data_IF_433309087819
#
_entry.id   IF_433309087819
#
_cell.length_a   1.000
_cell.length_b   1.000
_cell.length_c   1.000
_cell.angle_alpha   90.00
_cell.angle_beta   90.00
_cell.angle_gamma   90.00
#
_symmetry.space_group_name_H-M   'P 1'
#
loop_
_entity.id
_entity.type
_entity.pdbx_description
1 polymer ?
#
# COMPACT_ATOMS: atom_id res chain seq x y z
N UNK A 1 -5.83 -26.91 7.21
CA UNK A 1 -5.12 -25.38 7.17
C UNK A 1 -5.35 -24.25 7.61
N UNK A 2 -4.21 -24.22 9.12
CA UNK A 2 -4.19 -22.68 9.79
C UNK A 2 -4.56 -21.34 9.13
N UNK A 3 -5.43 -20.22 8.77
CA UNK A 3 -5.45 -19.04 8.01
C UNK A 3 -3.75 -18.97 8.90
N UNK A 4 -3.33 -17.86 8.30
CA UNK A 4 -1.93 -16.69 8.73
C UNK A 4 -2.30 -16.34 9.58
N UNK A 5 -1.60 -16.61 10.63
CA UNK A 5 -1.21 -16.03 12.28
C UNK A 5 -0.47 -14.08 12.16
N UNK A 6 -0.90 -14.02 10.67
CA UNK A 6 -0.25 -12.37 10.24
C UNK A 6 -0.92 -11.23 10.61
N UNK A 7 -1.82 -11.14 11.66
CA UNK A 7 -2.24 -9.89 12.15
C UNK A 7 -2.77 -9.10 10.67
N UNK A 8 -3.52 -9.57 9.60
CA UNK A 8 -3.33 -8.56 8.98
C UNK A 8 -2.45 -7.96 7.86
N UNK A 9 -1.03 -8.14 8.44
CA UNK A 9 -0.20 -7.47 8.41
C UNK A 9 0.83 -7.97 7.01
N UNK A 10 1.00 -8.97 6.78
CA UNK A 10 1.95 -9.80 5.70
C UNK A 10 1.48 -10.60 5.43
N UNK A 11 1.56 -10.77 3.65
CA UNK A 11 1.41 -11.66 2.89
C UNK A 11 2.28 -13.07 2.78
N UNK A 12 1.64 -14.12 3.27
CA UNK A 12 2.26 -14.79 3.54
C UNK A 12 1.57 -16.36 1.94
N UNK A 13 2.75 -16.16 1.25
CA UNK A 13 2.18 -17.49 0.35
C UNK A 13 2.25 -18.56 0.32
N UNK A 14 2.31 -18.78 1.65
CA UNK A 14 1.59 -20.71 1.56
C UNK A 14 0.50 -20.59 2.85
N UNK A 15 -0.15 -19.86 2.58
CA UNK A 15 -1.41 -19.59 3.31
C UNK A 15 -2.58 -19.77 2.24
N UNK A 16 -3.73 -20.07 3.21
CA UNK A 16 -4.98 -20.01 2.37
C UNK A 16 -5.62 -18.13 1.81
N UNK A 17 -5.84 -17.92 0.99
CA UNK A 17 -6.18 -16.94 0.44
C UNK A 17 -7.36 -16.77 -0.10
N UNK A 18 -8.42 -15.40 -0.39
CA UNK A 18 -9.58 -15.63 -0.63
C UNK A 18 -9.85 -15.54 -2.46
N UNK A 19 -8.37 -15.23 -2.99
CA UNK A 19 -7.83 -15.69 -4.38
C UNK A 19 -7.34 -16.10 -4.75
N UNK A 20 -7.21 -16.74 -6.06
CA UNK A 20 -5.82 -17.43 -6.99
C UNK A 20 -5.31 -17.20 -7.09
N UNK A 21 -4.02 -17.27 -6.28
CA UNK A 21 -2.76 -17.05 -5.73
C UNK A 21 -1.52 -17.57 -6.41
N UNK A 22 -1.49 -18.17 -7.04
CA UNK A 22 -0.59 -19.01 -7.68
C UNK A 22 0.18 -18.37 -9.15
N UNK A 23 -0.23 -17.37 -9.68
CA UNK A 23 0.37 -16.74 -10.31
C UNK A 23 0.80 -15.47 -9.85
N UNK A 24 0.47 -15.19 -8.68
CA UNK A 24 0.78 -13.93 -8.18
C UNK A 24 2.27 -14.01 -7.33
N UNK A 25 2.09 -16.12 -6.77
CA UNK A 25 3.35 -16.30 -6.23
C UNK A 25 4.72 -16.52 -6.91
N UNK A 26 4.37 -17.27 -8.40
CA UNK A 26 5.32 -17.29 -8.97
C UNK A 26 5.51 -15.77 -9.73
N UNK A 27 5.40 -14.58 -9.87
CA UNK A 27 5.54 -13.26 -10.24
C UNK A 27 6.11 -12.48 -8.85
N UNK A 28 6.06 -13.05 -7.22
CA UNK A 28 6.55 -12.43 -6.34
C UNK A 28 7.80 -13.07 -6.01
N UNK A 29 8.25 -14.15 -6.82
CA UNK A 29 9.26 -14.77 -6.49
C UNK A 29 10.44 -14.29 -7.51
N UNK A 30 9.88 -13.91 -8.96
CA UNK A 30 10.57 -13.27 -9.58
C UNK A 30 11.42 -11.90 -9.86
N UNK A 31 9.90 -11.11 -8.78
CA UNK A 31 10.46 -9.83 -8.49
C UNK A 31 11.21 -9.80 -7.88
N UNK A 32 11.78 -10.75 -6.52
CA UNK A 32 12.47 -10.93 -5.33
C UNK A 32 14.30 -11.03 -6.03
N UNK A 33 14.26 -12.03 -7.33
CA UNK A 33 15.59 -11.54 -7.57
C UNK A 33 15.77 -11.27 -9.01
N UNK A 34 14.82 -10.06 -9.46
CA UNK A 34 14.87 -8.77 -10.26
C UNK A 34 15.83 -7.73 -10.27
N UNK A 35 16.90 -8.14 -10.63
CA UNK A 35 18.30 -6.95 -10.75
C UNK A 35 17.80 -5.58 -10.56
N UNK A 36 17.29 -5.75 -11.80
CA UNK A 36 16.83 -4.15 -12.19
C UNK A 36 16.01 -3.63 -11.11
N UNK A 37 14.66 -4.66 -10.48
CA UNK A 37 13.84 -3.56 -9.67
C UNK A 37 14.30 -3.24 -8.68
N UNK A 38 15.64 -4.62 -8.00
CA UNK A 38 16.50 -4.44 -6.70
C UNK A 38 17.05 -3.10 -6.77
N UNK A 39 17.71 -2.70 -8.09
CA UNK A 39 18.38 -1.35 -8.44
C UNK A 39 17.76 0.10 -7.87
N UNK A 40 16.28 -0.28 -8.66
CA UNK A 40 15.08 0.93 -8.56
C UNK A 40 14.96 0.70 -7.04
N UNK A 41 14.50 0.34 -6.18
CA UNK A 41 14.25 0.14 -5.20
C UNK A 41 15.52 0.30 -4.23
N UNK A 42 16.58 0.17 -4.31
CA UNK A 42 17.76 0.95 -3.54
C UNK A 42 18.07 2.14 -4.09
N UNK A 43 17.99 2.75 -5.44
CA UNK A 43 18.17 4.16 -5.88
C UNK A 43 17.37 5.05 -5.45
N UNK A 44 16.15 4.49 -5.27
CA UNK A 44 14.67 5.58 -5.07
C UNK A 44 15.29 6.34 -3.60
N UNK A 45 15.71 6.25 -2.50
CA UNK A 45 15.88 6.93 -1.55
C UNK A 45 17.06 8.14 -1.59
N UNK A 46 17.90 8.03 -2.90
CA UNK A 46 18.62 8.99 -2.98
C UNK A 46 18.20 10.73 -2.95
N UNK A 47 17.04 11.01 -3.47
CA UNK A 47 16.36 11.93 -3.76
C UNK A 47 15.55 12.31 -2.55
N UNK A 48 14.65 11.45 -1.91
CA UNK A 48 13.75 11.60 -1.15
C UNK A 48 14.46 12.12 0.36
N UNK A 49 15.07 11.09 0.91
CA UNK A 49 16.08 11.00 2.10
C UNK A 49 17.50 11.90 1.94
N UNK A 50 18.14 11.38 1.17
CA UNK A 50 19.59 11.78 0.97
C UNK A 50 19.71 13.53 0.76
N UNK A 51 18.89 13.92 -0.42
CA UNK A 51 18.76 14.96 -0.45
C UNK A 51 18.01 16.05 0.32
N UNK A 52 16.82 15.50 0.06
CA UNK A 52 15.76 16.24 0.85
C UNK A 52 15.33 15.75 2.45
N UNK A 53 15.90 15.06 2.57
CA UNK A 53 15.62 14.62 4.08
C UNK A 53 14.36 14.27 4.86
N UNK A 54 13.37 13.31 3.83
CA UNK A 54 12.44 12.83 4.12
C UNK A 54 12.32 11.23 4.75
N UNK A 55 10.97 10.63 4.67
CA UNK A 55 11.17 9.52 4.53
C UNK A 55 11.39 8.75 4.06
N UNK A 56 11.96 7.30 4.39
CA UNK A 56 12.54 6.22 4.08
C UNK A 56 10.98 5.21 3.02
N UNK A 57 11.38 5.39 1.78
CA UNK A 57 10.32 5.43 0.03
C UNK A 57 11.41 3.94 -0.26
N UNK A 58 12.47 3.41 0.23
CA UNK A 58 12.88 2.28 -0.14
C UNK A 58 12.31 0.90 0.02
N UNK A 59 13.00 -0.21 -0.43
CA UNK A 59 13.05 -1.36 -0.37
C UNK A 59 12.07 -2.01 0.83
N UNK A 60 12.17 -1.36 2.23
CA UNK A 60 11.36 -1.41 3.17
C UNK A 60 10.33 -1.42 3.74
N UNK A 61 9.70 0.11 2.56
CA UNK A 61 8.18 1.22 2.45
C UNK A 61 7.72 0.09 1.33
N UNK A 62 8.05 -0.38 0.33
CA UNK A 62 7.53 -0.89 -0.70
C UNK A 62 7.21 -2.39 -0.41
N UNK A 63 8.40 -3.21 -0.01
CA UNK A 63 7.35 -4.22 1.06
C UNK A 63 6.47 -4.30 2.20
N UNK A 64 6.15 -3.32 2.95
CA UNK A 64 5.14 -2.87 3.58
C UNK A 64 3.76 -2.64 2.92
N UNK A 65 4.00 -1.90 1.97
CA UNK A 65 2.52 -1.11 0.79
C UNK A 65 2.32 -2.49 0.10
N UNK A 66 2.98 -3.32 -0.07
CA UNK A 66 2.56 -4.42 -1.02
C UNK A 66 1.99 -5.50 0.13
N UNK A 67 2.83 -5.80 1.03
CA UNK A 67 2.28 -6.94 2.31
C UNK A 67 1.16 -6.45 2.49
N UNK A 68 0.31 -5.18 2.76
CA UNK A 68 -0.94 -4.27 2.98
C UNK A 68 -1.76 -4.41 2.12
N UNK A 69 -1.20 -4.22 0.63
CA UNK A 69 -1.88 -4.29 -0.08
C UNK A 69 -2.78 -5.70 -0.72
N UNK A 70 -1.82 -6.90 -0.62
CA UNK A 70 -2.68 -8.26 -0.41
C UNK A 70 -3.35 -8.67 0.38
N UNK A 71 -3.12 -8.15 1.59
CA UNK A 71 -3.92 -8.44 2.83
C UNK A 71 -5.04 -7.59 2.89
N UNK A 72 -5.36 -6.48 2.41
CA UNK A 72 -6.47 -5.39 1.99
C UNK A 72 -7.59 -6.40 1.43
N UNK A 73 -6.23 -6.53 -0.10
CA UNK A 73 -7.01 -7.28 -1.14
C UNK A 73 -8.24 -8.61 -0.56
N UNK A 74 -6.77 -9.48 0.10
CA UNK A 74 -7.77 -10.71 0.69
C UNK A 74 -8.68 -10.56 1.29
N UNK A 75 -8.79 -9.30 1.93
CA UNK A 75 -10.00 -9.44 3.14
C UNK A 75 -11.56 -8.85 2.28
N UNK A 76 -10.56 -7.55 1.28
CA UNK A 76 -11.78 -7.56 0.44
C UNK A 76 -12.67 -9.08 -0.30
N UNK A 77 -11.63 -9.78 -1.18
CA UNK A 77 -12.34 -10.96 -1.91
C UNK A 77 -13.26 -11.53 -0.80
N UNK A 78 -12.47 -11.90 0.76
CA UNK A 78 -13.44 -12.43 1.66
C UNK A 78 -14.79 -12.09 1.91
N UNK A 79 -15.51 -10.98 1.73
CA UNK A 79 -16.48 -9.93 1.47
C UNK A 79 -17.12 -10.03 0.48
N UNK A 80 -16.95 -10.71 -1.33
CA UNK A 80 -17.41 -11.15 -2.06
C UNK A 80 -17.29 -9.49 -2.74
N UNK A 81 -16.30 -8.93 -2.66
CA UNK A 81 -16.21 -7.74 -3.13
C UNK A 81 -15.56 -8.02 -4.76
N UNK A 82 -16.30 -7.34 -6.01
CA UNK A 82 -16.23 -7.33 -7.05
C UNK A 82 -14.99 -6.49 -7.58
N UNK A 83 -13.93 -6.82 -8.21
CA UNK A 83 -12.97 -6.02 -8.83
C UNK A 83 -13.32 -5.76 -10.58
N UNK A 84 -12.56 -4.43 -10.91
CA UNK A 84 -12.91 -4.11 -12.19
C UNK A 84 -11.51 -3.95 -13.24
N UNK A 85 -10.54 -3.61 -12.54
CA UNK A 85 -9.53 -3.62 -13.85
C UNK A 85 -9.18 -4.79 -14.04
N UNK A 86 -9.17 -5.79 -13.86
CA UNK A 86 -8.92 -7.33 -14.73
C UNK A 86 -10.27 -7.87 -15.51
N UNK A 87 -11.20 -7.78 -14.87
CA UNK A 87 -12.24 -8.01 -15.36
C UNK A 87 -13.11 -7.22 -16.75
N UNK A 88 -12.92 -5.90 -16.73
CA UNK A 88 -13.15 -5.06 -17.47
C UNK A 88 -12.32 -5.16 -18.58
N UNK A 89 -10.99 -5.77 -18.81
CA UNK A 89 -10.13 -5.85 -19.52
C UNK A 89 -10.77 -7.44 -19.94
N UNK A 90 -11.05 -8.02 -19.74
CA UNK A 90 -11.35 -9.38 -20.05
C UNK A 90 -10.17 -10.73 -19.66
N UNK A 91 -9.07 -9.97 -18.33
CA UNK A 91 -8.57 -10.76 -17.84
C UNK A 91 -8.93 -11.96 -16.87
N UNK A 92 -7.82 -12.45 -16.50
CA UNK A 92 -8.78 -13.60 -15.20
C UNK A 92 -8.78 -13.01 -13.96
N UNK A 93 -9.62 -13.63 -12.73
CA UNK A 93 -9.55 -12.93 -11.33
C UNK A 93 -7.85 -13.16 -10.65
N UNK A 94 -7.33 -14.54 -11.11
CA UNK A 94 -5.97 -14.72 -10.99
C UNK A 94 -4.64 -13.07 -11.22
N UNK A 95 -5.56 -12.51 -11.90
CA UNK A 95 -4.77 -11.81 -12.71
C UNK A 95 -4.62 -9.97 -11.70
N UNK A 96 -5.97 -10.23 -10.83
CA UNK A 96 -6.06 -8.66 -9.93
C UNK A 96 -4.92 -8.99 -8.96
N UNK A 97 -4.31 -9.75 -8.16
CA UNK A 97 -3.27 -9.50 -7.45
C UNK A 97 -2.24 -9.23 -8.21
N UNK A 98 -2.10 -9.95 -9.28
CA UNK A 98 -0.49 -9.23 -9.84
C UNK A 98 -0.30 -7.72 -10.20
N UNK A 99 -1.96 -7.42 -10.81
CA UNK A 99 -1.93 -6.13 -10.94
C UNK A 99 -1.42 -5.27 -9.66
N UNK A 100 -2.39 -5.59 -8.19
CA UNK A 100 -2.01 -4.78 -6.95
C UNK A 100 -0.44 -5.55 -6.91
N UNK A 101 0.16 -6.22 -6.91
CA UNK A 101 1.72 -6.78 -6.56
C UNK A 101 2.56 -5.56 -7.08
N UNK A 102 2.40 -5.54 -8.34
CA UNK A 102 3.27 -4.45 -8.95
C UNK A 102 3.32 -3.59 -9.31
N UNK A 103 1.93 -2.82 -9.21
CA UNK A 103 1.66 -1.54 -8.70
C UNK A 103 2.40 -0.94 -7.61
N UNK A 104 1.86 -1.71 -6.46
CA UNK A 104 2.31 -1.74 -5.32
C UNK A 104 4.39 -1.90 -5.04
N UNK A 105 4.88 -2.40 -6.10
CA UNK A 105 6.13 -2.67 -5.85
C UNK A 105 7.01 -1.50 -6.64
N UNK A 106 6.11 -0.72 -7.74
CA UNK A 106 6.91 0.27 -8.74
C UNK A 106 6.07 1.61 -8.71
N UNK A 107 5.59 1.54 -7.69
CA UNK A 107 4.61 3.08 -7.52
C UNK A 107 5.66 4.37 -7.23
N UNK A 108 6.77 4.14 -6.72
CA UNK A 108 7.60 5.09 -6.34
C UNK A 108 8.89 5.09 -6.68
N UNK A 109 9.11 4.27 -8.24
CA UNK A 109 10.44 4.47 -8.50
C UNK A 109 10.48 5.53 -9.19
N UNK A 110 9.72 6.39 -9.33
CA UNK A 110 9.91 8.00 -9.96
C UNK A 110 10.74 8.55 -9.11
N UNK A 111 11.14 8.33 -7.48
CA UNK A 111 12.03 9.03 -7.10
C UNK A 111 13.41 9.04 -7.62
N UNK A 112 13.74 7.97 -8.28
CA UNK A 112 14.78 8.10 -9.16
C UNK A 112 15.08 9.18 -9.56
N UNK A 113 14.34 9.90 -10.08
CA UNK A 113 14.27 11.45 -10.79
C UNK A 113 13.88 12.34 -10.12
N UNK A 114 13.06 12.58 -9.42
CA UNK A 114 12.09 13.44 -8.64
C UNK A 114 11.59 12.75 -7.64
N UNK A 115 11.48 13.88 -6.10
CA UNK A 115 10.63 13.92 -5.22
C UNK A 115 9.21 13.87 -5.25
N UNK A 116 9.40 15.14 -6.00
CA UNK A 116 7.57 16.52 -6.24
C UNK A 116 7.45 15.38 -7.73
N UNK A 117 5.90 15.06 -7.94
CA UNK A 117 5.15 14.57 -8.89
C UNK A 117 6.25 13.41 -9.72
N UNK A 118 6.75 12.46 -8.65
CA UNK A 118 7.23 11.28 -8.76
C UNK A 118 6.03 10.58 -9.33
N UNK A 119 4.57 10.38 -9.26
CA UNK A 119 4.09 8.90 -9.90
C UNK A 119 4.12 9.53 -11.02
N UNK A 120 4.32 10.34 -11.91
CA UNK A 120 4.70 10.78 -13.15
C UNK A 120 5.77 9.94 -13.69
N UNK A 121 6.78 10.52 -12.79
CA UNK A 121 7.89 9.79 -13.20
C UNK A 121 8.04 8.48 -12.88
N UNK A 122 7.52 7.02 -12.22
CA UNK A 122 7.20 6.66 -12.18
C UNK A 122 6.92 5.50 -13.47
N UNK A 123 5.89 6.53 -14.14
CA UNK A 123 4.94 5.62 -15.55
C UNK A 123 5.87 5.50 -16.67
N UNK A 124 6.59 6.11 -16.52
CA UNK A 124 7.87 5.93 -17.67
C UNK A 124 8.57 4.45 -17.23
N UNK A 125 9.27 4.65 -15.85
CA UNK A 125 9.88 3.80 -15.58
C UNK A 125 9.51 2.21 -15.68
N UNK A 126 8.25 2.13 -15.23
CA UNK A 126 7.37 1.63 -14.85
C UNK A 126 7.04 0.49 -15.95
N UNK A 127 6.76 1.11 -17.21
CA UNK A 127 6.50 0.83 -18.80
C UNK A 127 7.93 -0.01 -19.01
N UNK A 128 8.56 0.66 -18.95
CA UNK A 128 10.04 0.08 -19.25
C UNK A 128 10.45 -1.29 -18.40
N UNK A 129 9.99 -1.60 -17.58
CA UNK A 129 10.49 -2.72 -16.44
C UNK A 129 9.61 -3.59 -17.03
N UNK A 130 8.29 -2.87 -16.94
CA UNK A 130 7.08 -4.22 -17.31
C UNK A 130 7.10 -4.76 -18.60
N UNK A 131 7.38 -4.19 -19.31
CA UNK A 131 7.80 -4.77 -20.92
C UNK A 131 8.71 -5.49 -20.89
N UNK A 132 10.13 -5.58 -19.94
CA UNK A 132 10.74 -6.84 -20.19
C UNK A 132 10.35 -8.08 -19.27
N UNK A 133 10.05 -7.31 -17.95
CA UNK A 133 9.05 -8.44 -16.68
C UNK A 133 8.00 -9.31 -17.46
N UNK A 134 6.82 -9.06 -17.55
CA UNK A 134 5.68 -9.60 -18.41
C UNK A 134 6.12 -10.71 -19.41
N UNK A 135 6.78 -10.95 -20.17
CA UNK A 135 6.68 -11.68 -21.20
C UNK A 135 6.95 -13.03 -20.76
N UNK A 136 7.51 -13.34 -19.45
CA UNK A 136 7.73 -14.39 -18.92
C UNK A 136 6.21 -15.22 -18.13
N UNK A 137 5.32 -14.38 -18.26
CA UNK A 137 4.11 -14.72 -17.59
C UNK A 137 2.81 -14.93 -18.50
N UNK A 138 3.27 -13.78 -19.42
CA UNK A 138 1.80 -13.50 -20.40
C UNK A 138 2.17 -13.04 -21.73
N UNK A 139 1.17 -13.75 -22.46
CA UNK A 139 0.87 -12.91 -23.68
C UNK A 139 1.14 -11.62 -24.16
N UNK A 140 1.36 -11.42 -25.11
CA UNK A 140 1.35 -9.84 -25.65
C UNK A 140 -0.34 -9.52 -25.46
N UNK A 141 -1.37 -9.81 -26.09
CA UNK A 141 -2.53 -9.37 -25.72
C UNK A 141 -2.90 -9.02 -24.12
N UNK A 142 -2.72 -9.83 -22.99
CA UNK A 142 -2.56 -9.59 -21.93
C UNK A 142 -1.81 -8.79 -21.27
N UNK A 143 -0.25 -9.02 -21.91
CA UNK A 143 0.18 -7.66 -21.33
C UNK A 143 0.10 -6.15 -21.46
N UNK A 144 -0.27 -6.27 -22.56
CA UNK A 144 -0.78 -4.60 -23.28
C UNK A 144 -2.12 -4.26 -21.75
N UNK A 145 -2.88 -5.03 -21.47
CA UNK A 145 -4.21 -4.86 -20.95
C UNK A 145 -3.75 -4.89 -18.91
N UNK A 146 -2.74 -5.71 -18.60
CA UNK A 146 -2.23 -5.91 -17.21
C UNK A 146 -1.03 -4.59 -17.08
N UNK A 147 -0.38 -4.20 -18.20
CA UNK A 147 0.63 -2.91 -18.03
C UNK A 147 -0.08 -1.61 -17.88
N UNK A 148 -1.09 -1.63 -18.56
CA UNK A 148 -2.36 -0.56 -18.25
C UNK A 148 -2.81 -0.26 -16.91
N UNK A 149 -3.41 -1.27 -16.27
CA UNK A 149 -4.18 -1.73 -14.94
C UNK A 149 -2.83 -1.36 -14.15
N UNK A 150 -1.80 -1.94 -14.09
CA UNK A 150 -0.83 -1.76 -13.32
C UNK A 150 -0.56 -0.33 -13.49
N UNK A 151 -0.23 0.50 -14.49
CA UNK A 151 0.23 1.71 -15.09
C UNK A 151 -0.52 2.92 -14.06
N UNK A 152 -2.18 2.85 -14.22
CA UNK A 152 -3.14 3.21 -13.66
C UNK A 152 -2.87 2.99 -11.76
N UNK A 153 -2.77 1.61 -11.48
CA UNK A 153 -3.06 1.90 -10.30
C UNK A 153 -1.41 2.54 -9.56
N UNK A 154 -0.45 2.59 -9.98
CA UNK A 154 0.62 3.67 -10.08
C UNK A 154 0.57 5.24 -10.12
N UNK A 155 -0.36 5.60 -10.92
CA UNK A 155 -0.45 6.81 -11.23
C UNK A 155 -1.72 7.66 -10.16
N UNK A 156 -3.01 5.95 -9.78
CA UNK A 156 -3.77 6.83 -8.93
C UNK A 156 -3.07 6.49 -7.24
N UNK A 157 -2.18 5.72 -6.97
CA UNK A 157 -1.48 5.72 -5.23
C UNK A 157 -1.36 7.51 -4.76
N UNK A 158 -1.32 8.19 -5.75
CA UNK A 158 -0.85 9.79 -5.01
C UNK A 158 -2.23 10.54 -4.96
N UNK A 159 -2.73 11.08 -4.05
CA UNK A 159 -4.37 11.82 -3.87
C UNK A 159 -4.75 12.81 -5.14
N UNK A 160 -3.67 13.29 -5.85
CA UNK A 160 -4.83 14.33 -6.95
C UNK A 160 -5.13 13.39 -8.13
N UNK A 161 -4.91 12.12 -8.63
CA UNK A 161 -5.48 11.10 -9.67
C UNK A 161 -6.33 10.01 -9.37
N UNK A 162 -7.76 10.25 -9.58
CA UNK A 162 -9.03 9.82 -8.82
C UNK A 162 -8.39 8.09 -9.49
N UNK A 163 -8.79 7.51 -8.62
CA UNK A 163 -8.93 5.98 -8.84
C UNK A 163 -10.18 5.41 -9.71
N UNK A 164 -9.92 4.57 -11.25
CA UNK A 164 -11.03 4.20 -11.65
C UNK A 164 -10.98 2.51 -11.18
N UNK A 165 -10.46 2.14 -10.65
CA UNK A 165 -10.39 0.64 -10.29
C UNK A 165 -10.16 0.28 -8.74
N UNK A 166 -10.84 -0.55 -8.74
CA UNK A 166 -10.60 -0.89 -7.20
C UNK A 166 -9.03 -1.67 -6.55
N UNK A 167 -8.48 -1.75 -7.61
CA UNK A 167 -6.77 -2.49 -7.53
C UNK A 167 -6.47 -1.39 -7.18
N UNK A 168 -6.35 -0.09 -7.71
CA UNK A 168 -5.88 1.51 -8.00
C UNK A 168 -6.00 1.99 -6.62
N UNK A 169 -7.28 1.60 -5.46
CA UNK A 169 -7.79 2.23 -4.69
C UNK A 169 -7.20 1.54 -3.66
N UNK A 170 -7.05 0.24 -3.80
CA UNK A 170 -5.99 -1.17 -3.25
C UNK A 170 -4.46 -0.48 -2.63
N UNK A 171 -4.48 -0.09 -3.92
CA UNK A 171 -2.71 0.38 -3.71
C UNK A 171 -2.53 1.79 -3.21
N UNK A 172 -3.50 2.19 -3.56
CA UNK A 172 -3.92 3.93 -3.12
C UNK A 172 -4.00 3.69 -1.49
N UNK A 173 -4.79 3.33 -0.88
CA UNK A 173 -5.13 3.02 0.60
C UNK A 173 -3.59 2.45 1.12
N UNK A 174 -3.40 1.29 0.94
CA UNK A 174 -2.07 0.59 1.16
C UNK A 174 -1.06 0.88 1.31
N UNK A 175 -0.74 2.18 0.53
CA UNK A 175 0.76 3.10 0.86
C UNK A 175 0.44 3.91 2.01
N UNK A 176 -1.03 4.57 2.17
CA UNK A 176 -1.08 5.48 3.81
C UNK A 176 -1.06 4.36 4.86
N UNK A 177 -1.44 2.95 5.00
CA UNK A 177 -0.90 2.24 5.65
C UNK A 177 0.59 1.80 6.76
N UNK A 178 1.57 2.51 5.64
CA UNK A 178 2.93 2.57 6.31
C UNK A 178 3.21 3.08 7.26
N UNK A 179 2.42 3.75 8.21
CA UNK A 179 2.45 5.54 9.20
C UNK A 179 3.13 4.75 10.41
N UNK A 180 3.15 3.66 11.14
CA UNK A 180 3.87 3.37 11.84
C UNK A 180 4.60 3.67 12.74
N UNK A 181 5.02 3.95 14.18
CA UNK A 181 6.24 5.17 14.62
C UNK A 181 7.71 4.58 14.22
N UNK A 182 8.12 5.32 13.52
CA UNK A 182 9.42 5.25 12.86
C UNK A 182 9.43 5.20 11.71
N UNK A 183 8.10 4.51 10.79
CA UNK A 183 8.16 4.74 9.42
C UNK A 183 8.28 6.18 8.79
N UNK A 184 7.57 6.74 10.09
CA UNK A 184 7.86 8.71 9.51
C UNK A 184 8.48 8.81 10.09
N UNK A 185 9.71 9.55 9.71
CA UNK A 185 10.67 10.56 10.16
C UNK A 185 10.47 11.92 9.00
N UNK A 186 9.29 12.95 9.38
CA UNK A 186 9.24 14.23 8.93
C UNK A 186 10.67 14.90 9.69
N UNK A 187 11.25 15.81 8.46
CA UNK A 187 12.11 16.09 8.25
C UNK A 187 12.14 17.07 10.10
N UNK A 188 13.49 16.71 10.86
CA UNK A 188 13.51 17.70 11.76
C UNK A 188 13.99 18.68 11.32
N UNK A 189 12.78 19.59 11.30
CA UNK A 189 13.17 21.48 10.83
C UNK A 189 13.86 21.60 12.33
N UNK A 190 14.83 21.46 12.74
CA UNK A 190 15.63 22.82 13.54
C UNK A 190 14.66 22.98 14.94
N UNK A 191 14.45 21.70 15.41
CA UNK A 191 14.41 22.16 17.08
C UNK A 191 12.22 22.38 17.13
N UNK A 192 11.90 22.04 15.93
CA UNK A 192 9.69 22.03 16.12
C UNK A 192 9.38 20.85 16.52
N UNK A 193 8.85 21.35 18.09
CA UNK A 193 7.62 20.89 18.81
C UNK A 193 6.76 20.81 17.81
N UNK A 194 6.12 20.64 16.53
CA UNK A 194 5.06 20.93 15.78
C UNK A 194 4.53 19.30 16.06
N UNK A 195 2.48 19.85 16.09
CA UNK A 195 1.79 18.14 15.90
C UNK A 195 2.33 17.64 14.81
N UNK A 196 3.03 17.71 13.75
CA UNK A 196 3.08 16.32 12.94
C UNK A 196 4.52 15.63 13.88
N UNK A 197 5.14 16.33 14.01
CA UNK A 197 6.07 15.38 15.16
C UNK A 197 5.88 14.50 15.88
N UNK A 198 4.64 15.18 16.75
CA UNK A 198 4.14 14.38 18.08
C UNK A 198 2.83 12.98 16.95
N UNK A 199 2.42 13.54 16.25
CA UNK A 199 1.37 13.07 15.46
C UNK A 199 1.95 11.26 15.10
N UNK A 200 3.21 11.87 14.00
CA UNK A 200 3.58 10.54 13.38
C UNK A 200 4.25 9.72 14.50
N UNK A 201 4.70 10.27 16.11
CA UNK A 201 5.40 8.89 16.96
C UNK A 201 4.12 8.35 17.64
N UNK A 202 2.90 8.88 17.89
CA UNK A 202 1.85 8.32 18.21
C UNK A 202 1.19 7.17 17.94
N UNK A 203 1.39 6.51 16.63
CA UNK A 203 1.02 4.96 16.19
C UNK A 203 1.57 4.04 16.27
N UNK A 204 1.37 3.37 17.19
CA UNK A 204 2.23 2.18 18.00
C UNK A 204 2.07 0.67 16.33
N UNK A 205 0.95 0.57 15.91
CA UNK A 205 0.40 -0.27 15.15
C UNK A 205 -0.60 -0.12 14.18
N UNK A 206 -0.87 -0.93 13.28
CA UNK A 206 -1.89 -0.66 11.90
C UNK A 206 -2.36 -2.18 11.67
N UNK A 207 -3.75 -2.34 12.04
CA UNK A 207 -3.54 -4.02 11.57
C UNK A 207 -4.91 -3.86 10.94
N UNK A 208 -5.28 -4.77 10.28
CA UNK A 208 -6.46 -5.06 9.07
C UNK A 208 -6.71 -6.06 9.45
N UNK A 209 -8.38 -6.30 10.18
CA UNK A 209 -9.25 -6.69 10.44
C UNK A 209 -10.50 -7.32 10.00
N UNK A 210 -11.06 -8.24 9.56
CA UNK A 210 -13.09 -8.74 8.87
C UNK A 210 -13.63 -8.12 9.93
N UNK A 211 -14.91 -7.22 10.21
CA UNK A 211 -16.19 -7.30 10.71
C UNK A 211 -16.93 -7.32 9.55
N UNK A 212 -18.55 -7.42 10.40
CA UNK A 212 -19.50 -7.34 9.15
C UNK A 212 -19.90 -6.53 8.21
N UNK A 213 -19.71 -7.24 6.90
CA UNK A 213 -19.44 -6.17 5.58
C UNK A 213 -18.41 -5.27 5.69
N UNK A 214 -17.64 -5.09 6.61
CA UNK A 214 -16.51 -4.38 5.99
C UNK A 214 -15.45 -4.37 6.31
N UNK A 215 -14.13 -4.07 5.71
CA UNK A 215 -12.25 -4.58 6.69
C UNK A 215 -12.18 -3.12 7.84
N UNK A 216 -12.10 -3.42 8.86
CA UNK A 216 -11.29 -2.59 9.56
C UNK A 216 -10.12 -2.53 9.66
N UNK A 217 -9.59 -0.82 9.35
CA UNK A 217 -8.22 -0.44 9.61
C UNK A 217 -8.28 0.17 11.15
N UNK A 218 -7.84 -1.21 12.18
CA UNK A 218 -7.37 -0.49 13.46
C UNK A 218 -6.31 -0.03 13.34
N UNK A 219 -6.53 1.02 14.45
CA UNK A 219 -4.94 2.22 14.32
C UNK A 219 -4.66 2.17 16.05
N UNK A 220 -3.77 1.31 16.62
CA UNK A 220 -3.42 1.43 18.24
C UNK A 220 -2.51 2.86 18.17
N UNK A 221 -2.67 3.87 19.02
CA UNK A 221 -2.35 4.97 19.48
C UNK A 221 -2.41 5.29 20.77
N UNK A 222 -0.52 5.86 21.35
CA UNK A 222 -0.71 6.05 23.07
C UNK A 222 -0.75 7.43 22.90
N UNK A 223 -1.21 8.79 22.30
CA UNK A 223 -1.56 9.97 22.26
C UNK A 223 -2.75 10.19 21.11
N UNK A 224 -3.64 11.27 21.24
CA UNK A 224 -4.41 11.25 20.72
C UNK A 224 -4.28 12.15 19.55
N UNK A 225 -3.02 13.11 19.55
CA UNK A 225 -2.34 13.57 18.62
C UNK A 225 -2.12 12.58 17.19
N UNK A 226 -2.26 11.09 17.63
CA UNK A 226 -1.79 10.41 16.29
C UNK A 226 -3.13 10.80 15.69
N UNK A 227 -4.57 11.33 15.73
CA UNK A 227 -5.51 11.25 14.82
C UNK A 227 -5.36 12.11 13.81
N UNK A 228 -4.32 13.20 13.84
CA UNK A 228 -4.10 14.00 12.84
C UNK A 228 -3.48 13.28 11.53
N UNK A 229 -2.41 12.53 12.17
CA UNK A 229 -1.52 11.36 10.97
C UNK A 229 -3.01 10.61 10.10
N UNK A 230 -3.57 9.96 11.29
CA UNK A 230 -4.79 9.02 10.13
C UNK A 230 -5.61 10.47 9.37
N UNK A 231 -5.51 11.48 9.99
CA UNK A 231 -6.55 12.49 9.11
C UNK A 231 -5.82 12.41 7.70
N UNK A 232 -4.37 13.21 7.86
CA UNK A 232 -3.70 13.83 6.42
C UNK A 232 -3.10 12.23 5.75
N UNK A 233 -3.16 11.26 5.93
CA UNK A 233 -2.75 10.21 5.54
C UNK A 233 -4.13 9.41 4.62
N UNK A 234 -4.42 8.59 6.13
CA UNK A 234 -5.23 7.61 5.67
C UNK A 234 -6.81 8.06 4.99
N UNK A 235 -7.41 9.14 5.92
CA UNK A 235 -8.41 9.72 5.24
C UNK A 235 -8.34 10.41 4.31
N UNK A 236 -7.57 11.09 3.92
CA UNK A 236 -7.38 11.79 2.96
C UNK A 236 -7.01 11.07 1.43
N UNK A 237 -6.00 9.90 1.88
CA UNK A 237 -6.11 8.25 0.81
C UNK A 237 -7.42 7.65 0.29
N UNK A 238 -7.97 7.10 1.17
CA UNK A 238 -9.49 6.10 1.81
C UNK A 238 -10.62 7.07 0.70
N UNK A 239 -10.87 8.64 0.96
CA UNK A 239 -11.46 9.04 0.24
C UNK A 239 -11.10 9.64 -1.53
N UNK A 240 -12.32 8.96 -2.19
CA UNK A 240 -12.33 9.39 -3.71
C UNK A 240 -11.81 7.91 -3.77
N UNK A 241 -11.27 6.80 -3.63
CA UNK A 241 -10.58 5.66 -3.63
C UNK A 241 -11.61 4.46 -4.06
N UNK A 242 -12.52 4.56 -3.78
CA UNK A 242 -13.73 3.46 -4.52
C UNK A 242 -13.65 2.35 -3.26
N UNK A 243 -13.07 2.94 -1.97
CA UNK A 243 -13.18 1.53 -1.20
C UNK A 243 -13.57 2.54 0.12
N UNK A 244 -14.30 3.26 0.00
CA UNK A 244 -15.09 3.90 1.12
C UNK A 244 -16.42 3.26 1.57
N UNK A 245 -17.06 2.47 0.99
CA UNK A 245 -17.52 1.73 1.58
C UNK A 245 -17.56 0.14 2.49
N UNK A 246 -16.44 -0.02 1.61
CA UNK A 246 -16.04 -1.44 2.79
C UNK A 246 -15.02 -1.26 3.35
N UNK A 247 -14.03 -0.11 3.45
CA UNK A 247 -12.98 0.14 4.51
C UNK A 247 -13.30 0.76 5.67
N UNK A 248 -13.42 0.58 6.89
CA UNK A 248 -13.53 1.14 8.39
C UNK A 248 -12.80 1.91 9.02
N UNK A 249 -12.39 2.65 9.42
CA UNK A 249 -10.95 3.43 10.32
C UNK A 249 -11.32 3.15 11.54
N UNK A 250 -10.66 2.75 12.34
CA UNK A 250 -11.18 2.58 13.86
C UNK A 250 -9.49 3.13 14.37
N UNK A 251 -9.78 4.10 15.47
CA UNK A 251 -8.41 4.68 16.15
C UNK A 251 -9.04 4.07 17.89
N UNK A 252 -7.91 3.48 18.27
CA UNK A 252 -8.03 2.84 19.90
C UNK A 252 -6.44 3.42 20.46
N UNK A 253 -6.97 4.51 21.14
CA UNK A 253 -5.96 5.01 22.43
C UNK A 253 -5.88 4.31 23.28
N UNK A 254 -4.47 3.73 23.51
CA UNK A 254 -4.18 2.56 25.06
C UNK A 254 -3.03 3.65 25.61
N UNK A 255 -3.68 4.63 26.73
CA UNK A 255 -2.86 4.98 27.64
C UNK A 255 -2.49 4.07 28.73
N UNK A 256 -0.53 4.61 28.85
CA UNK A 256 -0.22 3.61 29.72
C UNK A 256 -0.86 4.16 31.32
N UNK A 257 -1.48 3.88 32.16
CA UNK A 257 -1.18 3.82 33.28
C UNK A 257 -2.77 3.57 34.21
N UNK A 258 -2.35 2.69 34.84
CA UNK A 258 -2.82 1.65 36.05
C UNK A 258 -4.46 1.55 36.12
N UNK A 259 -5.39 2.10 34.93
CA UNK A 259 -6.68 1.66 34.58
C UNK A 259 -6.62 2.15 33.15
N UNK A 260 -7.52 0.83 32.35
CA UNK A 260 -7.26 1.09 31.36
C UNK A 260 -8.49 1.40 30.02
N UNK A 261 -8.36 2.87 30.25
CA UNK A 261 -9.51 3.68 29.52
C UNK A 261 -9.14 3.84 28.36
N UNK A 262 -9.53 2.40 27.49
CA UNK A 262 -9.54 2.31 26.26
C UNK A 262 -10.72 3.64 25.34
N UNK A 263 -10.20 4.07 24.80
CA UNK A 263 -11.04 5.49 23.44
C UNK A 263 -11.37 4.92 22.71
N UNK A 264 -12.22 4.21 21.71
CA UNK A 264 -12.08 3.55 20.63
C UNK A 264 -13.24 5.43 19.95
N UNK A 265 -12.14 5.67 19.20
CA UNK A 265 -12.70 6.63 18.16
C UNK A 265 -12.74 6.11 16.48
N UNK A 266 -14.05 6.81 15.89
CA UNK A 266 -14.64 6.27 14.96
C UNK A 266 -14.08 7.20 13.71
N UNK A 267 -13.30 7.57 12.84
CA UNK A 267 -12.66 8.55 11.98
C UNK A 267 -13.68 8.38 10.73
#
# INVERSE_FOLDING_TARGET
MTRSDTDGRNYDPNAAHAFPDERLNDVLETVTDDEEIQAYLEAQNVNPVTRKGYNDHGAKHVEIVRDRALCLYDLLKEQGVEFNGASEQGLNERDEPVIVALAATLHDIGHVVHRDDHPYYSIPLAADVLERFLPSFYETPDRVRLTGEILHAILCHHTEEEPLTLEAGVVRVADALDMERGRSRIPYERGGRGINTLSSQAIEGVTLTNEVDRVVVEIEMTDAAGVYQVDELLTAKLRESGLESHVRVVAINTHDGDDRLVERIEL
#
